data_IF_851024432330
#
_entry.id   IF_851024432330
#
_cell.length_a   1.000
_cell.length_b   1.000
_cell.length_c   1.000
_cell.angle_alpha   90.00
_cell.angle_beta   90.00
_cell.angle_gamma   90.00
#
_symmetry.space_group_name_H-M   'P 1'
#
loop_
_entity.id
_entity.type
_entity.pdbx_description
1 polymer ?
#
# COMPACT_ATOMS: atom_id res chain seq x y z
N UNK A 1 -12.64 -4.09 -19.26
CA UNK A 1 -12.23 -5.03 -18.36
C UNK A 1 -11.24 -4.09 -17.32
N UNK A 2 -11.62 -4.51 -16.19
CA UNK A 2 -10.43 -3.89 -14.92
C UNK A 2 -10.30 -5.70 -14.36
N UNK A 3 -8.74 -5.82 -14.35
CA UNK A 3 -7.55 -6.64 -14.34
C UNK A 3 -7.42 -6.26 -12.64
N UNK A 4 -6.93 -7.18 -11.75
CA UNK A 4 -6.56 -7.07 -10.23
C UNK A 4 -4.97 -6.51 -10.80
N UNK A 5 -4.35 -6.38 -11.83
CA UNK A 5 -3.09 -6.00 -11.69
C UNK A 5 -3.21 -4.61 -12.19
N UNK A 6 -4.25 -3.89 -12.65
CA UNK A 6 -4.65 -2.56 -13.07
C UNK A 6 -5.20 -2.16 -11.66
N UNK A 7 -5.36 -2.37 -10.79
CA UNK A 7 -5.74 -2.21 -9.03
C UNK A 7 -4.53 -1.96 -8.17
N UNK A 8 -3.61 -2.89 -8.43
CA UNK A 8 -2.88 -2.79 -7.72
C UNK A 8 -0.99 -1.57 -8.47
N UNK A 9 -1.53 -1.74 -9.70
CA UNK A 9 -0.23 -0.73 -10.11
C UNK A 9 -1.08 0.80 -9.70
N UNK A 10 -2.02 1.43 -9.59
CA UNK A 10 -2.30 2.40 -9.37
C UNK A 10 -2.78 2.60 -7.29
N UNK A 11 -2.47 1.28 -6.59
CA UNK A 11 -2.96 1.48 -5.48
C UNK A 11 -1.88 2.23 -4.76
N UNK A 12 -0.54 2.15 -5.57
CA UNK A 12 0.33 3.45 -4.59
C UNK A 12 -0.02 4.67 -4.23
N UNK A 13 -0.12 5.20 -5.63
CA UNK A 13 -0.22 6.99 -5.83
C UNK A 13 -1.64 7.18 -4.99
N UNK A 14 -2.46 6.02 -5.25
CA UNK A 14 -4.26 6.51 -4.50
C UNK A 14 -3.69 6.65 -3.01
N UNK A 15 -3.39 5.75 -2.72
CA UNK A 15 -2.89 5.16 -0.95
C UNK A 15 -1.67 5.97 -0.43
N UNK A 16 -1.09 6.46 -0.93
CA UNK A 16 0.60 7.08 -0.39
C UNK A 16 -0.21 8.45 0.55
N UNK A 17 -0.91 9.50 0.28
CA UNK A 17 -1.64 10.72 1.02
C UNK A 17 -2.32 10.16 1.52
N UNK A 18 -3.01 8.87 1.75
CA UNK A 18 -4.15 8.54 2.35
C UNK A 18 -4.32 7.91 3.76
N UNK A 19 -2.70 7.05 3.96
CA UNK A 19 -1.87 6.37 4.77
C UNK A 19 -1.34 7.76 5.67
N UNK A 20 -1.61 7.61 6.89
CA UNK A 20 -0.96 8.37 7.68
C UNK A 20 -0.29 7.48 9.43
N UNK A 21 0.74 7.85 9.01
CA UNK A 21 2.13 6.78 9.69
C UNK A 21 1.83 7.68 11.58
N UNK A 22 1.43 6.48 12.31
CA UNK A 22 1.83 6.89 13.85
C UNK A 22 3.15 7.39 13.91
N UNK A 23 3.54 8.63 14.94
CA UNK A 23 5.12 9.23 15.01
C UNK A 23 5.95 8.06 15.31
N UNK A 24 5.46 7.26 16.16
CA UNK A 24 6.29 5.80 16.59
C UNK A 24 6.83 5.11 15.65
N UNK A 25 5.71 5.03 14.07
CA UNK A 25 6.78 3.92 13.30
C UNK A 25 7.03 5.08 12.30
N UNK A 26 6.71 5.99 12.40
CA UNK A 26 8.28 6.88 11.61
C UNK A 26 9.20 6.69 12.32
N UNK A 27 9.46 7.11 13.56
CA UNK A 27 10.91 7.06 14.33
C UNK A 27 11.12 5.80 14.16
N UNK A 28 10.58 4.42 14.10
CA UNK A 28 11.11 3.36 14.14
C UNK A 28 11.71 3.16 12.64
N UNK A 29 11.56 4.36 11.49
CA UNK A 29 12.30 4.29 10.74
C UNK A 29 11.06 3.66 9.21
N UNK A 30 9.96 3.24 9.39
CA UNK A 30 9.13 2.63 7.87
C UNK A 30 8.06 3.83 7.51
N UNK A 31 8.48 3.50 6.72
CA UNK A 31 8.49 4.03 5.45
C UNK A 31 6.88 3.87 4.57
N UNK A 32 5.86 5.10 4.04
CA UNK A 32 4.49 5.04 3.41
C UNK A 32 4.49 3.86 2.54
N UNK A 33 5.64 3.71 1.49
CA UNK A 33 5.78 3.45 0.35
C UNK A 33 5.95 2.04 0.88
N UNK A 34 6.20 1.38 1.52
CA UNK A 34 6.83 -0.02 2.43
C UNK A 34 5.58 -0.76 2.46
N UNK A 35 5.00 0.07 3.52
CA UNK A 35 3.79 -0.06 4.56
C UNK A 35 2.48 -1.10 3.03
N UNK A 36 2.53 0.17 2.26
CA UNK A 36 1.55 0.23 1.13
C UNK A 36 1.92 -1.08 0.48
N UNK A 37 2.96 -1.27 -0.16
CA UNK A 37 3.61 -2.58 -0.56
C UNK A 37 3.31 -3.92 0.23
N UNK A 38 3.51 -3.31 1.09
CA UNK A 38 3.30 -5.15 2.01
C UNK A 38 2.01 -5.25 2.00
N UNK A 39 0.76 -4.14 2.49
CA UNK A 39 -0.60 -4.10 2.42
C UNK A 39 -0.95 -5.20 1.05
N UNK A 40 -0.73 -4.61 0.62
CA UNK A 40 -1.28 -4.90 -1.36
C UNK A 40 -0.73 -6.65 -1.40
N UNK A 41 0.59 -6.64 -0.77
CA UNK A 41 1.20 -8.39 -1.23
C UNK A 41 0.21 -9.46 0.00
N UNK A 42 -0.06 -8.69 0.90
CA UNK A 42 -1.05 -10.27 1.88
C UNK A 42 -2.29 -10.25 1.36
N UNK A 43 -2.93 -8.81 0.50
CA UNK A 43 -4.11 -9.34 0.12
C UNK A 43 -4.39 -10.38 -1.14
N UNK A 44 -4.93 -11.39 -1.15
CA UNK A 44 -5.11 -12.46 -2.24
C UNK A 44 -6.15 -11.72 -3.26
N UNK A 45 -5.46 -12.18 -5.00
CA UNK A 45 -6.10 -12.06 -5.73
C UNK A 45 -7.09 -12.70 -6.38
N UNK A 46 -8.23 -12.61 -6.21
CA UNK A 46 -9.13 -13.46 -6.81
C UNK A 46 -8.66 -13.61 -7.61
N UNK A 47 -8.85 -14.98 -8.59
CA UNK A 47 -8.92 -16.15 -9.66
C UNK A 47 -9.81 -15.58 -10.64
#
# INVERSE_FOLDING_TARGET
>A
FVMPEHIQYVAFPVLNHRIILTADRELEGYDPKLVIKEMISHIEVPR
#
